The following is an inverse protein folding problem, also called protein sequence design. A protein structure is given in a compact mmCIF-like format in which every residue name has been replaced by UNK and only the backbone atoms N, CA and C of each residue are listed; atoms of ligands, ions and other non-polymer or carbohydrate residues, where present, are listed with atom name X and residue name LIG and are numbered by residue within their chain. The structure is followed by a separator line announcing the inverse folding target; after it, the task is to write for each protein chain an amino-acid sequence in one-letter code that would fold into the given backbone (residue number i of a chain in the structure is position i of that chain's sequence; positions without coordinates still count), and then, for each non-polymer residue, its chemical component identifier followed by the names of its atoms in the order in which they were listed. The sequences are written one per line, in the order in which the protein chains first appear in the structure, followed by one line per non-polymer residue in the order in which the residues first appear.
data_IF_798227279481
#
_entry.id   IF_798227279481
#
_cell.length_a   1.000
_cell.length_b   1.000
_cell.length_c   1.000
_cell.angle_alpha   90.00
_cell.angle_beta   90.00
_cell.angle_gamma   90.00
#
_symmetry.space_group_name_H-M   'P 1'
#
loop_
_entity.id
_entity.type
_entity.pdbx_description
1 polymer ?
#
# COMPACT_ATOMS: atom_id res chain seq x y z
N UNK A 1 -17.05 10.30 -21.90
CA UNK A 1 -17.39 9.09 -23.23
C UNK A 1 -17.81 8.14 -22.74
N UNK A 2 -19.01 8.53 -21.97
CA UNK A 2 -20.86 7.53 -21.06
C UNK A 2 -21.12 6.59 -21.46
N UNK A 3 -21.25 5.36 -21.08
CA UNK A 3 -22.79 4.96 -21.74
C UNK A 3 -22.45 3.34 -22.67
N UNK A 4 -21.78 2.80 -22.57
CA UNK A 4 -21.83 1.56 -22.97
C UNK A 4 -21.76 0.16 -22.64
N UNK A 5 -21.15 0.22 -21.74
CA UNK A 5 -21.09 -1.16 -20.43
C UNK A 5 -22.16 -1.23 -19.75
N UNK A 6 -23.30 -0.96 -19.85
CA UNK A 6 -24.34 -0.62 -18.72
C UNK A 6 -25.28 -2.20 -18.85
N UNK A 7 -25.37 -2.73 -20.24
CA UNK A 7 -26.16 -3.96 -20.35
C UNK A 7 -25.46 -5.00 -20.47
N UNK A 8 -24.15 -5.31 -20.13
CA UNK A 8 -23.59 -6.94 -19.91
C UNK A 8 -23.73 -7.52 -18.44
N UNK A 9 -23.38 -6.28 -17.42
CA UNK A 9 -23.44 -6.71 -16.15
C UNK A 9 -25.40 -7.11 -15.75
N UNK A 10 -26.20 -6.80 -16.66
CA UNK A 10 -27.42 -7.12 -15.88
C UNK A 10 -28.10 -8.42 -16.84
N UNK A 11 -27.13 -9.27 -17.26
CA UNK A 11 -27.02 -10.41 -17.76
C UNK A 11 -27.01 -11.78 -16.68
N UNK A 12 -26.11 -11.05 -15.45
CA UNK A 12 -26.16 -12.34 -14.22
C UNK A 12 -26.89 -11.99 -13.23
N UNK A 13 -27.48 -13.44 -13.63
CA UNK A 13 -28.71 -13.29 -12.51
C UNK A 13 -28.21 -13.13 -10.83
N UNK A 14 -27.12 -13.16 -10.63
CA UNK A 14 -26.63 -13.25 -9.45
C UNK A 14 -26.73 -11.13 -8.90
N UNK A 15 -26.27 -10.93 -10.12
CA UNK A 15 -26.50 -9.03 -9.80
C UNK A 15 -27.61 -9.10 -9.94
N UNK A 16 -28.63 -9.65 -10.67
CA UNK A 16 -30.21 -9.22 -10.23
C UNK A 16 -30.65 -9.19 -8.56
N UNK A 17 -30.50 -10.44 -8.24
CA UNK A 17 -30.74 -10.73 -6.96
C UNK A 17 -29.99 -9.78 -5.58
N UNK A 18 -29.01 -9.57 -6.01
CA UNK A 18 -28.10 -8.88 -5.32
C UNK A 18 -28.83 -7.14 -5.33
N UNK A 19 -29.54 -6.86 -6.35
CA UNK A 19 -30.04 -5.24 -6.54
C UNK A 19 -31.33 -5.79 -5.92
N UNK A 20 -32.25 -6.38 -6.27
CA UNK A 20 -33.43 -6.70 -5.27
C UNK A 20 -33.16 -6.66 -3.85
N UNK A 21 -31.98 -7.54 -2.91
CA UNK A 21 -31.53 -8.03 -1.72
C UNK A 21 -31.57 -5.99 -1.20
N UNK A 22 -30.53 -5.14 -1.92
CA UNK A 22 -29.76 -3.94 -1.53
C UNK A 22 -31.14 -2.53 -1.63
N UNK A 23 -32.33 -3.03 -2.42
CA UNK A 23 -33.02 -2.18 -2.38
C UNK A 23 -34.39 -2.62 -1.06
N UNK A 24 -34.05 -3.62 -0.46
CA UNK A 24 -35.20 -4.13 0.66
C UNK A 24 -34.59 -3.99 1.59
N UNK A 25 -33.10 -3.86 1.84
CA UNK A 25 -32.76 -3.00 3.35
C UNK A 25 -32.14 -1.37 3.17
N UNK A 26 -32.98 -0.86 3.91
CA UNK A 26 -33.34 0.79 3.92
C UNK A 26 -32.02 0.95 5.24
N UNK A 27 -31.61 1.76 5.18
CA UNK A 27 -30.74 2.63 5.90
C UNK A 27 -31.63 3.81 6.95
N UNK A 28 -32.03 2.72 8.36
CA UNK A 28 -33.10 3.93 9.35
C UNK A 28 -32.14 5.40 9.94
N UNK A 29 -32.85 6.12 9.49
CA UNK A 29 -32.37 7.51 9.75
C UNK A 29 -32.12 8.47 8.73
N UNK A 30 -31.66 8.24 7.58
CA UNK A 30 -31.09 8.95 6.40
C UNK A 30 -31.94 9.23 5.66
N UNK A 31 -33.93 9.79 5.55
CA UNK A 31 -34.72 9.80 5.21
C UNK A 31 -34.74 8.47 3.44
N UNK A 32 -35.39 8.14 4.08
CA UNK A 32 -35.50 6.56 2.92
C UNK A 32 -34.94 6.41 1.80
N UNK A 33 -33.24 6.35 2.35
CA UNK A 33 -32.36 6.27 1.53
C UNK A 33 -32.48 4.29 1.37
N UNK A 34 -32.26 3.99 0.43
CA UNK A 34 -32.02 2.35 0.09
C UNK A 34 -30.45 2.04 0.18
N UNK A 35 -29.93 1.28 0.35
CA UNK A 35 -28.48 0.63 0.52
C UNK A 35 -28.05 0.46 -1.21
N UNK A 36 -29.10 0.41 -2.32
CA UNK A 36 -28.68 0.79 -3.37
C UNK A 36 -28.12 1.74 -3.89
N UNK A 37 -29.34 2.79 -3.41
CA UNK A 37 -29.13 3.77 -4.02
C UNK A 37 -27.79 4.82 -3.49
N UNK A 38 -27.26 4.54 -1.99
CA UNK A 38 -26.44 4.93 -0.92
C UNK A 38 -25.03 4.74 -1.91
N UNK A 39 -25.45 3.43 -2.04
CA UNK A 39 -23.60 2.68 -3.00
C UNK A 39 -23.56 3.23 -4.10
N UNK A 40 -24.48 3.46 -5.19
CA UNK A 40 -24.51 4.05 -6.60
C UNK A 40 -24.23 5.59 -6.29
N UNK A 41 -24.61 6.21 -5.50
CA UNK A 41 -24.01 7.59 -5.29
C UNK A 41 -22.66 7.78 -5.04
N UNK A 42 -22.10 6.64 -3.42
CA UNK A 42 -21.18 6.34 -3.27
C UNK A 42 -19.95 6.19 -4.16
N UNK A 43 -20.15 4.89 -5.24
CA UNK A 43 -19.02 4.94 -6.85
C UNK A 43 -19.03 5.69 -7.29
N UNK A 44 -20.60 6.44 -7.10
CA UNK A 44 -19.83 8.00 -8.44
C UNK A 44 -19.47 9.11 -7.67
N UNK A 45 -19.24 9.34 -6.66
CA UNK A 45 -18.21 9.93 -5.58
C UNK A 45 -17.15 9.87 -5.81
N UNK A 46 -17.04 8.29 -5.49
CA UNK A 46 -15.43 8.02 -5.73
C UNK A 46 -14.91 8.36 -7.23
N UNK A 47 -15.47 7.87 -8.41
CA UNK A 47 -15.10 7.85 -9.82
C UNK A 47 -15.25 9.68 -9.34
N UNK A 48 -16.03 10.45 -9.64
CA UNK A 48 -15.98 12.25 -9.86
C UNK A 48 -14.58 12.71 -8.88
N UNK A 49 -14.76 12.02 -7.61
CA UNK A 49 -13.18 12.62 -6.84
C UNK A 49 -11.90 12.09 -7.16
N UNK A 50 -11.79 11.77 -8.63
CA UNK A 50 -10.64 10.93 -8.96
C UNK A 50 -9.81 9.88 -8.02
N UNK A 51 -10.83 9.36 -6.70
CA UNK A 51 -9.70 8.70 -5.61
C UNK A 51 -9.05 7.32 -6.07
N UNK A 52 -9.23 7.21 -7.50
CA UNK A 52 -8.43 5.96 -7.97
C UNK A 52 -7.22 6.50 -7.98
N UNK A 53 -7.25 7.43 -9.27
CA UNK A 53 -5.84 7.99 -9.90
C UNK A 53 -4.90 8.65 -8.30
N UNK A 54 -5.72 9.34 -7.13
CA UNK A 54 -5.05 9.85 -6.52
C UNK A 54 -4.74 8.53 -5.23
N UNK A 55 -4.95 7.47 -5.28
CA UNK A 55 -4.86 6.68 -4.32
C UNK A 55 -3.35 5.62 -5.19
N UNK A 56 -3.58 5.37 -6.77
CA UNK A 56 -2.76 5.00 -7.23
C UNK A 56 -1.25 5.64 -7.35
N UNK A 57 -1.41 7.31 -7.28
CA UNK A 57 -0.32 7.99 -6.88
C UNK A 57 0.53 7.93 -5.48
N UNK A 58 -0.58 7.88 -4.76
CA UNK A 58 0.08 7.39 -2.88
C UNK A 58 0.68 6.11 -2.77
N UNK A 59 0.19 5.11 -3.81
CA UNK A 59 0.88 3.65 -3.72
C UNK A 59 1.58 3.80 -4.45
N UNK A 60 2.28 4.31 -5.72
CA UNK A 60 3.22 4.51 -6.00
C UNK A 60 4.75 5.29 -4.98
N UNK A 61 4.28 6.22 -4.51
CA UNK A 61 4.98 7.12 -3.63
C UNK A 61 5.54 6.15 -2.75
N UNK A 62 4.60 5.80 -2.16
CA UNK A 62 5.20 4.61 -0.96
C UNK A 62 6.19 3.11 -1.26
N UNK A 63 5.98 2.39 -2.57
CA UNK A 63 6.34 1.41 -3.11
C UNK A 63 7.92 2.32 -3.53
N UNK A 64 8.06 3.07 -3.35
CA UNK A 64 9.18 3.88 -4.44
C UNK A 64 10.36 4.01 -2.69
N UNK A 65 9.15 4.42 -1.87
CA UNK A 65 10.19 4.87 -0.43
C UNK A 65 10.70 3.36 0.43
N UNK A 66 10.04 2.31 -0.20
CA UNK A 66 9.72 1.13 0.45
C UNK A 66 11.58 0.17 0.39
N UNK A 67 12.26 0.43 -0.67
CA UNK A 67 13.06 -0.32 -1.37
C UNK A 67 14.43 1.02 -1.25
N UNK A 68 14.34 1.84 -0.67
CA UNK A 68 15.23 2.35 0.45
C UNK A 68 15.48 2.26 1.98
N UNK A 69 14.32 2.46 2.34
CA UNK A 69 14.00 2.10 3.73
C UNK A 69 14.10 0.69 4.27
N UNK A 70 14.08 -0.26 3.02
CA UNK A 70 14.45 -1.70 3.65
C UNK A 70 16.52 -1.79 3.60
N UNK A 71 17.04 -1.21 2.61
CA UNK A 71 18.35 -1.05 2.48
C UNK A 71 18.46 -0.41 3.66
N UNK A 72 18.36 1.08 3.67
CA UNK A 72 18.66 1.45 5.17
C UNK A 72 18.02 0.84 6.41
N UNK A 73 17.55 -0.50 6.91
CA UNK A 73 17.50 -1.24 7.82
C UNK A 73 18.12 -2.03 8.06
N UNK A 74 18.11 -2.71 6.75
CA UNK A 74 19.30 -3.78 6.70
C UNK A 74 20.81 -3.44 7.06
N UNK A 75 21.71 -1.93 6.27
CA UNK A 75 22.11 -1.26 6.99
C UNK A 75 22.50 -1.16 8.00
N UNK A 76 21.57 -0.85 8.81
CA UNK A 76 21.58 -0.31 9.86
C UNK A 76 22.01 -1.90 11.31
N UNK A 77 21.67 -3.21 10.74
CA UNK A 77 21.64 -3.74 11.69
C UNK A 77 23.43 -4.08 12.13
N UNK A 78 24.08 -4.16 11.07
CA UNK A 78 25.95 -4.23 11.68
C UNK A 78 26.26 -3.39 12.76
N UNK A 79 25.54 -2.50 12.82
CA UNK A 79 25.88 -1.11 13.72
C UNK A 79 24.92 -1.13 15.04
N UNK A 80 24.10 -2.01 15.38
CA UNK A 80 23.44 -2.16 16.46
C UNK A 80 23.06 -3.29 17.11
N UNK A 81 23.83 -4.41 16.01
CA UNK A 81 23.96 -5.94 16.89
C UNK A 81 25.07 -6.51 17.39
N UNK A 82 25.92 -5.02 18.40
CA UNK A 82 26.50 -5.64 19.11
C UNK A 82 25.95 -4.95 20.66
N UNK A 83 24.84 -4.31 20.17
CA UNK A 83 24.18 -3.97 21.24
C UNK A 83 22.81 -4.64 21.76
N UNK A 84 22.72 -5.52 20.53
CA UNK A 84 21.33 -6.45 19.89
C UNK A 84 21.21 -7.35 19.68
N UNK A 85 21.83 -8.39 20.73
CA UNK A 85 22.33 -9.97 20.02
C UNK A 85 21.28 -10.49 19.44
N UNK A 86 19.96 -10.29 20.17
CA UNK A 86 18.92 -11.03 18.95
C UNK A 86 18.74 -10.77 17.94
N UNK A 87 19.08 -9.75 17.21
CA UNK A 87 19.06 -9.11 15.51
C UNK A 87 20.57 -9.00 15.25
N UNK A 88 20.38 -10.87 15.36
CA UNK A 88 22.34 -11.16 14.80
C UNK A 88 21.91 -11.58 12.86
N UNK A 89 23.03 -11.42 12.18
CA UNK A 89 22.93 -11.74 10.84
C UNK A 89 22.02 -13.14 10.46
N UNK A 90 22.42 -14.10 11.47
CA UNK A 90 21.98 -15.15 11.25
C UNK A 90 20.37 -15.48 11.96
N UNK A 91 19.64 -14.85 12.78
CA UNK A 91 18.53 -14.62 13.02
C UNK A 91 17.60 -14.06 11.96
N UNK A 92 18.43 -13.26 10.74
CA UNK A 92 17.75 -12.16 10.17
C UNK A 92 17.59 -13.56 8.84
N UNK A 93 18.80 -14.15 8.53
CA UNK A 93 18.75 -15.15 7.55
C UNK A 93 17.81 -16.31 7.90
N UNK A 94 17.53 -16.79 8.88
CA UNK A 94 16.32 -17.92 9.25
C UNK A 94 15.03 -16.84 8.84
N UNK A 95 14.85 -15.98 9.45
CA UNK A 95 13.73 -15.16 9.07
C UNK A 95 13.32 -15.42 7.80
N UNK A 96 14.03 -14.75 6.56
CA UNK A 96 14.10 -14.29 5.47
C UNK A 96 13.78 -15.99 4.67
N UNK A 97 14.54 -17.08 5.39
CA UNK A 97 14.10 -18.44 4.71
C UNK A 97 12.66 -18.83 5.09
N UNK A 98 12.61 -18.45 6.17
CA UNK A 98 11.11 -19.17 6.69
C UNK A 98 9.81 -18.49 6.20
N UNK A 99 10.24 -17.14 5.72
CA UNK A 99 8.93 -16.58 5.13
C UNK A 99 9.24 -15.90 3.30
N UNK A 100 10.45 -16.31 2.78
CA UNK A 100 10.37 -16.54 1.31
C UNK A 100 10.18 -18.10 0.81
N UNK A 101 9.84 -18.31 -0.65
CA UNK A 101 9.82 -19.14 -1.38
C UNK A 101 11.68 -19.56 -1.40
N UNK A 102 11.98 -20.24 -1.47
CA UNK A 102 13.52 -21.11 -1.60
C UNK A 102 13.80 -20.22 -3.06
N UNK A 103 13.45 -20.59 -4.33
CA UNK A 103 13.93 -19.57 -5.26
C UNK A 103 13.93 -18.36 -5.40
N UNK A 104 13.25 -17.87 -4.29
CA UNK A 104 13.67 -15.94 -4.15
C UNK A 104 14.74 -16.19 -2.89
N UNK A 105 14.93 -17.13 -1.74
CA UNK A 105 16.27 -17.19 -1.18
C UNK A 105 16.80 -17.27 -1.56
N UNK A 106 17.31 -17.92 -2.48
CA UNK A 106 18.66 -18.63 -3.18
C UNK A 106 19.08 -17.09 -4.18
N UNK A 107 18.09 -15.94 -4.46
CA UNK A 107 18.74 -14.98 -5.67
C UNK A 107 18.93 -13.96 -4.74
N UNK A 108 18.29 -13.59 -3.33
CA UNK A 108 18.47 -12.92 -2.66
C UNK A 108 19.83 -12.55 -1.27
N UNK A 109 19.73 -14.23 -0.57
CA UNK A 109 20.47 -14.29 0.00
C UNK A 109 21.84 -13.83 0.36
N UNK A 110 22.86 -13.70 -1.03
CA UNK A 110 24.08 -13.74 -1.13
C UNK A 110 24.38 -11.86 -0.66
N UNK A 111 23.41 -11.44 -0.92
CA UNK A 111 23.46 -9.10 -1.10
C UNK A 111 23.06 -9.36 -0.19
N UNK A 112 21.76 -9.56 1.04
CA UNK A 112 21.97 -9.41 2.23
C UNK A 112 23.02 -10.34 3.14
N UNK A 113 23.27 -11.17 2.76
CA UNK A 113 24.42 -11.48 3.74
C UNK A 113 25.61 -10.54 3.63
N UNK A 114 25.81 -10.22 2.87
CA UNK A 114 27.04 -9.08 2.30
C UNK A 114 26.65 -7.92 3.39
N UNK A 115 25.66 -7.52 3.00
CA UNK A 115 25.19 -5.95 3.57
C UNK A 115 25.01 -6.31 5.11
N UNK A 116 24.58 -7.34 5.37
CA UNK A 116 24.88 -7.79 7.20
C UNK A 116 26.26 -8.05 7.48
N UNK A 117 27.42 -8.02 6.80
CA UNK A 117 28.45 -8.82 6.99
C UNK A 117 29.23 -7.52 7.57
N UNK A 118 28.76 -6.40 6.99
CA UNK A 118 30.28 -4.91 7.14
C UNK A 118 29.32 -4.07 7.39
N UNK A 119 30.19 -2.99 8.06
CA UNK A 119 29.78 -1.65 8.40
C UNK A 119 29.39 -1.17 7.12
N UNK A 120 28.60 -0.73 6.19
CA UNK A 120 28.92 -0.02 5.35
C UNK A 120 28.03 1.87 5.15
N UNK A 121 28.63 2.49 5.63
CA UNK A 121 28.64 4.12 6.23
C UNK A 121 27.87 4.61 4.87
N UNK A 122 28.36 4.91 3.53
CA UNK A 122 27.88 5.52 2.43
C UNK A 122 26.04 4.86 2.12
N UNK A 123 26.11 3.32 1.82
CA UNK A 123 24.77 2.67 1.55
C UNK A 123 24.45 3.12 3.10
N UNK A 124 24.63 3.17 4.32
CA UNK A 124 23.73 3.81 5.45
C UNK A 124 22.98 5.37 5.08
N UNK A 125 24.25 6.05 4.93
CA UNK A 125 24.25 7.55 4.94
C UNK A 125 22.76 7.70 3.50
N UNK A 126 23.39 7.15 2.70
CA UNK A 126 22.80 6.98 1.31
C UNK A 126 20.94 6.90 1.39
N UNK A 127 20.96 5.47 1.74
CA UNK A 127 19.44 4.88 2.09
C UNK A 127 18.76 5.52 3.12
N UNK A 128 19.78 6.07 4.36
CA UNK A 128 18.34 6.85 4.99
C UNK A 128 18.03 8.50 4.30
N UNK A 129 19.15 9.16 3.74
CA UNK A 129 18.39 10.00 2.91
C UNK A 129 17.25 9.64 2.13
N UNK A 130 17.79 8.92 1.25
CA UNK A 130 16.35 8.67 0.39
C UNK A 130 15.60 7.96 0.47
N UNK A 131 15.37 6.99 1.71
CA UNK A 131 14.19 6.72 2.98
C UNK A 131 13.41 8.16 3.19
N UNK A 132 14.03 8.55 3.56
CA UNK A 132 13.07 10.15 4.53
C UNK A 132 12.63 10.97 3.47
N UNK A 133 13.58 11.30 2.08
CA UNK A 133 12.85 11.78 1.56
C UNK A 133 11.85 11.25 0.86
N UNK A 134 11.54 10.04 0.01
CA UNK A 134 10.71 9.01 -0.74
C UNK A 134 9.77 9.30 0.55
N UNK A 135 9.77 8.94 1.55
CA UNK A 135 8.66 8.71 2.22
C UNK A 135 7.98 10.22 2.67
N UNK A 136 9.09 10.91 2.99
CA UNK A 136 7.78 12.68 3.60
C UNK A 136 7.35 12.55 1.72
N UNK A 137 7.96 12.80 1.09
CA UNK A 137 7.03 12.68 -0.61
C UNK A 137 5.69 11.71 -0.53
N UNK A 138 5.66 10.48 -0.18
CA UNK A 138 4.54 9.39 0.12
C UNK A 138 3.84 10.31 1.15
N UNK A 139 4.46 11.25 2.48
CA UNK A 139 3.49 11.61 3.15
C UNK A 139 2.37 12.63 2.84
N UNK A 140 3.28 13.45 1.90
CA UNK A 140 2.97 14.47 1.37
C UNK A 140 1.87 14.15 0.43
N UNK A 141 2.19 13.01 -0.43
CA UNK A 141 0.85 12.51 -1.61
C UNK A 141 0.00 12.21 -0.60
N UNK A 142 0.05 11.55 -0.05
CA UNK A 142 -1.33 11.00 0.96
C UNK A 142 -2.42 11.93 1.84
N UNK A 143 -1.42 13.11 2.23
CA UNK A 143 -2.52 14.45 2.84
C UNK A 143 -2.38 15.29 1.55
N UNK A 144 -1.49 15.08 0.45
CA UNK A 144 -2.79 15.95 -0.78
C UNK A 144 -4.41 14.74 -1.09
N UNK A 145 -3.85 14.02 -0.92
CA UNK A 145 -5.23 12.96 -1.90
C UNK A 145 -6.49 13.31 -0.84
N UNK A 146 -6.46 13.35 0.52
CA UNK A 146 -7.27 13.35 1.51
C UNK A 146 -7.44 14.95 1.64
N UNK A 147 -7.16 15.67 1.46
CA UNK A 147 -7.20 17.33 1.20
C UNK A 147 -8.08 17.56 0.30
N UNK A 148 -8.07 16.55 -0.67
CA UNK A 148 -8.91 17.07 -2.03
C UNK A 148 -9.89 16.13 -2.05
N UNK A 149 -10.25 15.23 -1.63
CA UNK A 149 -11.53 14.68 -0.99
C UNK A 149 -12.33 15.29 0.52
N UNK A 150 -11.70 16.22 0.83
CA UNK A 150 -12.11 17.43 1.91
C UNK A 150 -12.35 18.40 0.99
N UNK A 151 -12.31 19.09 0.11
CA UNK A 151 -12.06 19.77 -0.78
C UNK A 151 -11.51 21.25 0.46
N UNK A 152 -10.09 21.01 1.34
CA UNK A 152 -10.09 21.58 2.84
C UNK A 152 -8.07 21.53 1.66
N UNK A 153 -7.95 22.74 1.05
CA UNK A 153 -6.86 22.77 0.48
C UNK A 153 -5.84 22.06 -0.18
#
# INVERSE_FOLDING_TARGET
MKYHHRKRILKVQSAFRLRQWLKRVRIKGSGNLTLYRFSKIFINNIEEDEIMDRSNGVAYNFILAIFPTIIFLFTLIPYISDFYPTISREAIMVFLSDYMPPSMFDVVQSTVMDILSKQRGGLLTFGFVFALYLATNGMMALMRAFNACYRTV
#
